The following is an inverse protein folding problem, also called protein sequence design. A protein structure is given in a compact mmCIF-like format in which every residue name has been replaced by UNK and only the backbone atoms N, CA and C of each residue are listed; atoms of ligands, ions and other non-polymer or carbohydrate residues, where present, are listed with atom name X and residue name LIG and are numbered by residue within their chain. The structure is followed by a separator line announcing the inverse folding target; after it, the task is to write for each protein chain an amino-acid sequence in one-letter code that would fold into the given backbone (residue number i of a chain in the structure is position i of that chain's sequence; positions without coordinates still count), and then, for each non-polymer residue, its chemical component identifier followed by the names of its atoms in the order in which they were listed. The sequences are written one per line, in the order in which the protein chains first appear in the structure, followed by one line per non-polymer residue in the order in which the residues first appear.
data_IF_449377492715
#
_entry.id   IF_449377492715
#
_cell.length_a   1.000
_cell.length_b   1.000
_cell.length_c   1.000
_cell.angle_alpha   90.00
_cell.angle_beta   90.00
_cell.angle_gamma   90.00
#
_symmetry.space_group_name_H-M   'P 1'
#
loop_
_entity.id
_entity.type
_entity.pdbx_description
1 polymer ?
#
# COMPACT_ATOMS: atom_id res chain seq x y z
N UNK A 1 6.94 -2.80 -11.60
CA UNK A 1 6.52 -2.80 -9.92
C UNK A 1 4.85 -3.14 -9.91
N UNK A 2 4.11 -2.00 -10.81
CA UNK A 2 2.88 -2.84 -10.62
C UNK A 2 2.47 -4.35 -10.88
N UNK A 3 2.65 -4.66 -11.67
CA UNK A 3 2.54 -6.05 -12.11
C UNK A 3 3.17 -7.52 -10.52
N UNK A 4 4.34 -7.23 -10.37
CA UNK A 4 5.38 -7.36 -8.80
C UNK A 4 4.58 -7.37 -8.23
N UNK A 5 4.01 -6.17 -7.75
CA UNK A 5 2.67 -5.75 -6.63
C UNK A 5 1.88 -6.68 -6.54
N UNK A 6 1.08 -6.94 -8.00
CA UNK A 6 -0.46 -7.81 -8.02
C UNK A 6 0.06 -8.72 -8.00
N UNK A 7 1.54 -9.89 -8.67
CA UNK A 7 1.65 -10.91 -8.21
C UNK A 7 2.33 -11.54 -7.04
N UNK A 8 2.45 -10.88 -6.13
CA UNK A 8 3.31 -10.68 -5.02
C UNK A 8 2.96 -10.18 -3.50
N UNK A 9 2.29 -9.57 -3.69
CA UNK A 9 1.30 -8.59 -2.61
C UNK A 9 -0.02 -8.97 -2.44
N UNK A 10 -0.63 -9.94 -1.94
CA UNK A 10 -1.88 -10.06 -1.27
C UNK A 10 -2.84 -9.49 -0.65
N UNK A 11 -2.67 -8.47 -0.10
CA UNK A 11 -2.83 -7.67 0.62
C UNK A 11 -3.70 -6.02 -0.50
N UNK A 12 -3.08 -6.42 -1.62
CA UNK A 12 -3.46 -5.35 -2.56
C UNK A 12 -4.79 -4.94 -3.43
N UNK A 13 -5.12 -4.03 -2.83
CA UNK A 13 -6.66 -3.93 -3.29
C UNK A 13 -6.94 -3.26 -4.25
N UNK A 14 -6.25 -2.35 -4.48
CA UNK A 14 -6.37 -1.38 -5.86
C UNK A 14 -4.90 -0.59 -6.19
N UNK A 15 -4.76 -0.15 -7.41
CA UNK A 15 -3.71 0.05 -7.65
C UNK A 15 -3.80 0.98 -9.23
N UNK A 16 -2.96 2.71 -9.35
CA UNK A 16 -3.36 3.44 -10.27
C UNK A 16 -1.91 3.96 -10.18
N UNK A 17 -1.76 4.14 -11.37
CA UNK A 17 -0.87 5.24 -12.12
C UNK A 17 -1.54 6.60 -12.02
N UNK A 18 -0.41 7.67 -11.62
CA UNK A 18 -0.67 9.00 -11.47
C UNK A 18 0.78 9.83 -11.80
N UNK A 19 -0.03 10.81 -12.18
CA UNK A 19 0.79 12.20 -12.90
C UNK A 19 1.58 12.85 -11.67
N UNK A 20 1.51 12.42 -10.42
CA UNK A 20 2.11 13.53 -9.25
C UNK A 20 3.41 13.52 -8.89
N UNK A 21 3.73 13.43 -7.71
CA UNK A 21 5.21 13.34 -7.51
C UNK A 21 5.36 11.73 -7.11
N UNK A 22 4.37 10.84 -7.18
CA UNK A 22 4.84 9.42 -7.29
C UNK A 22 3.84 8.84 -8.32
N UNK A 23 4.80 7.59 -8.90
CA UNK A 23 4.61 7.44 -10.18
C UNK A 23 2.85 5.98 -10.15
N UNK A 24 2.73 5.66 -8.54
CA UNK A 24 1.73 4.54 -8.37
C UNK A 24 1.18 5.04 -7.11
N UNK A 25 0.11 4.98 -7.01
CA UNK A 25 -0.67 4.86 -5.74
C UNK A 25 -1.27 3.49 -5.53
N UNK A 26 -0.99 2.77 -4.41
CA UNK A 26 -1.75 1.51 -3.93
C UNK A 26 -2.90 1.37 -2.60
N UNK A 27 -3.22 0.63 -2.84
CA UNK A 27 -4.03 0.49 -1.40
C UNK A 27 -4.54 -0.52 -1.27
N UNK A 28 -3.95 -0.99 0.12
CA UNK A 28 -3.90 -2.17 0.57
C UNK A 28 -4.58 -2.93 1.84
N UNK A 29 -5.37 -3.53 2.07
CA UNK A 29 -6.26 -4.09 3.23
C UNK A 29 -5.25 -4.83 3.81
N UNK A 30 -4.84 -4.78 5.49
CA UNK A 30 -3.68 -5.45 6.02
C UNK A 30 -4.87 -6.16 7.46
N UNK A 31 -4.66 -7.21 7.68
CA UNK A 31 -4.89 -7.96 9.00
C UNK A 31 -4.94 -6.26 9.82
N UNK A 32 -5.87 -6.60 10.77
CA UNK A 32 -5.44 -5.84 12.08
C UNK A 32 -4.53 -6.39 13.42
N UNK A 33 -4.02 -7.18 13.16
CA UNK A 33 -2.71 -8.06 13.64
C UNK A 33 -1.42 -7.57 13.03
N UNK A 34 -1.51 -7.32 11.49
CA UNK A 34 -0.36 -6.95 11.01
C UNK A 34 0.35 -5.66 11.08
N UNK A 35 1.87 -5.69 10.80
CA UNK A 35 2.54 -4.34 11.63
C UNK A 35 2.66 -4.04 9.70
N UNK A 36 2.31 -2.55 10.03
CA UNK A 36 2.37 -1.57 8.71
C UNK A 36 3.57 -1.37 8.13
N UNK A 37 4.59 -1.39 9.19
CA UNK A 37 6.37 -0.52 9.17
C UNK A 37 6.79 -1.84 8.72
N UNK A 38 6.47 -3.12 9.09
CA UNK A 38 7.20 -4.68 8.83
C UNK A 38 6.75 -4.43 7.25
N UNK A 39 5.38 -4.10 7.09
CA UNK A 39 4.76 -4.72 6.06
C UNK A 39 5.53 -3.96 4.80
N UNK A 40 5.78 -2.62 5.13
CA UNK A 40 6.24 -1.55 4.07
C UNK A 40 7.78 -1.73 3.74
N UNK A 41 8.38 -2.21 4.74
CA UNK A 41 9.80 -2.23 4.48
C UNK A 41 10.11 -3.70 4.47
N UNK A 42 9.50 -4.86 4.70
CA UNK A 42 10.23 -5.90 3.93
C UNK A 42 9.65 -6.51 2.83
N UNK A 43 8.05 -5.88 2.84
CA UNK A 43 7.28 -6.74 1.65
C UNK A 43 7.65 -6.10 0.39
N UNK A 44 6.78 -4.40 0.80
CA UNK A 44 6.65 -3.57 -0.23
C UNK A 44 7.98 -2.66 -0.81
N UNK A 45 8.85 -2.47 -0.12
CA UNK A 45 10.37 -1.64 -0.18
C UNK A 45 11.18 -2.78 -1.19
N UNK A 46 11.13 -3.90 -0.83
CA UNK A 46 11.79 -5.35 -1.38
C UNK A 46 11.45 -5.41 -2.55
N UNK A 47 10.50 -4.78 -3.33
CA UNK A 47 9.83 -5.27 -4.52
C UNK A 47 10.94 -4.33 -5.84
N UNK A 48 11.45 -4.83 -6.95
CA UNK A 48 12.14 -4.46 -7.73
C UNK A 48 11.50 -3.28 -8.56
N UNK A 49 12.54 -2.23 -8.59
CA UNK A 49 12.25 -1.17 -9.27
C UNK A 49 11.24 0.03 -8.19
N UNK A 50 10.99 -0.45 -7.14
CA UNK A 50 10.15 0.67 -5.69
C UNK A 50 11.96 1.11 -5.04
N UNK A 51 11.65 2.46 -5.96
CA UNK A 51 12.74 3.67 -5.39
C UNK A 51 12.37 4.22 -3.80
N UNK A 52 11.32 4.70 -3.52
CA UNK A 52 10.28 5.27 -2.51
C UNK A 52 8.85 5.25 -2.66
N UNK A 53 8.34 5.28 -0.86
CA UNK A 53 7.39 4.50 -0.65
C UNK A 53 6.77 5.96 0.33
N UNK A 54 5.38 6.29 0.15
CA UNK A 54 4.91 6.96 1.63
C UNK A 54 3.71 6.39 1.18
N UNK A 55 3.39 6.38 3.16
CA UNK A 55 2.63 5.41 3.61
C UNK A 55 1.58 6.32 4.11
N UNK A 56 0.13 6.14 3.41
CA UNK A 56 -1.18 6.77 3.76
C UNK A 56 -1.72 6.03 4.61
N UNK A 57 -1.87 6.37 5.74
CA UNK A 57 -2.69 5.36 7.02
C UNK A 57 -4.49 6.02 6.94
N UNK A 58 -5.06 5.02 6.74
CA UNK A 58 -6.93 5.44 6.36
C UNK A 58 -7.46 5.08 7.54
N UNK A 59 -8.50 5.61 7.98
CA UNK A 59 -9.37 5.52 9.34
C UNK A 59 -10.36 5.73 8.73
N UNK A 60 -11.18 4.95 9.40
CA UNK A 60 -13.03 5.27 8.97
C UNK A 60 -13.53 6.75 9.25
N UNK A 61 -13.90 7.10 8.48
CA UNK A 61 -14.23 8.21 8.25
C UNK A 61 -15.43 8.44 8.48
N UNK A 62 -16.55 7.55 8.87
CA UNK A 62 -17.53 7.60 9.70
C UNK A 62 -17.82 6.53 11.05
N UNK A 63 -17.77 7.39 12.18
CA UNK A 63 -17.20 7.22 13.50
C UNK A 63 -18.98 6.38 13.72
N UNK A 64 -19.44 5.08 14.48
CA UNK A 64 -20.70 4.88 14.17
C UNK A 64 -21.71 5.80 15.44
N UNK A 65 -21.30 7.06 15.88
CA UNK A 65 -21.91 7.51 16.32
C UNK A 65 -22.24 9.06 15.39
N UNK A 66 -22.93 9.02 14.20
CA UNK A 66 -23.34 10.07 13.72
C UNK A 66 -24.75 9.52 12.84
#
# INVERSE_FOLDING_TARGET
VAQETADRIEEMSEMYSTSGQYDLLGKFYLDPEQDIGLFVTERLQTLPGVKDTYTLITFNAFSPGG
#
